data_IF_121745370726
#
_entry.id   IF_121745370726
#
_cell.length_a   1.000
_cell.length_b   1.000
_cell.length_c   1.000
_cell.angle_alpha   90.00
_cell.angle_beta   90.00
_cell.angle_gamma   90.00
#
_symmetry.space_group_name_H-M   'P 1'
#
loop_
_entity.id
_entity.type
_entity.pdbx_description
1 polymer ?
#
# COMPACT_ATOMS: atom_id res chain seq x y z
N UNK A 1 -18.07 -35.19 -41.97
CA UNK A 1 -16.85 -35.00 -42.06
C UNK A 1 -16.07 -34.51 -40.22
N UNK A 2 -15.40 -35.50 -39.94
CA UNK A 2 -14.63 -35.45 -38.97
C UNK A 2 -12.94 -35.06 -39.54
N UNK A 3 -13.14 -33.48 -39.34
CA UNK A 3 -11.37 -33.14 -40.29
C UNK A 3 -10.65 -33.55 -39.24
N UNK A 4 -9.54 -33.81 -40.13
CA UNK A 4 -8.53 -34.57 -39.39
C UNK A 4 -7.30 -33.75 -38.27
N UNK A 5 -8.38 -33.20 -37.41
CA UNK A 5 -7.86 -32.01 -36.48
C UNK A 5 -6.91 -33.23 -35.29
N UNK A 6 -5.64 -32.64 -34.84
CA UNK A 6 -4.80 -32.75 -34.31
C UNK A 6 -5.48 -33.30 -32.68
N UNK A 7 -5.92 -33.86 -32.14
CA UNK A 7 -6.39 -34.61 -30.79
C UNK A 7 -5.39 -34.38 -29.46
N UNK A 8 -4.92 -33.16 -29.08
CA UNK A 8 -4.17 -32.27 -27.89
C UNK A 8 -5.28 -32.64 -26.88
N UNK A 9 -4.89 -33.03 -25.83
CA UNK A 9 -5.43 -33.28 -24.60
C UNK A 9 -4.36 -33.51 -23.32
N UNK A 10 -4.54 -33.19 -22.38
CA UNK A 10 -4.26 -32.74 -21.64
C UNK A 10 -4.67 -33.69 -20.11
N UNK A 11 -4.28 -34.93 -19.31
CA UNK A 11 -5.29 -35.01 -18.34
C UNK A 11 -3.94 -36.61 -17.60
N UNK A 12 -4.79 -36.74 -16.54
CA UNK A 12 -3.94 -37.88 -15.09
C UNK A 12 -4.49 -38.87 -15.42
N UNK A 13 -3.51 -39.79 -15.03
CA UNK A 13 -3.59 -41.46 -15.37
C UNK A 13 -2.70 -41.53 -13.66
N UNK A 14 -3.42 -42.98 -13.44
CA UNK A 14 -2.64 -43.73 -12.43
C UNK A 14 -1.69 -44.75 -12.80
N UNK A 15 -0.46 -44.82 -12.47
CA UNK A 15 -0.02 -45.84 -13.09
C UNK A 15 -0.27 -46.99 -12.06
N UNK A 16 0.13 -48.65 -12.36
CA UNK A 16 0.07 -49.88 -11.87
C UNK A 16 0.75 -49.69 -10.31
N UNK A 17 1.85 -48.94 -9.91
CA UNK A 17 2.50 -48.67 -8.80
C UNK A 17 1.64 -47.86 -7.84
N UNK A 18 0.43 -47.29 -8.39
CA UNK A 18 -0.77 -46.10 -7.60
C UNK A 18 -0.34 -44.32 -7.99
N UNK A 19 1.19 -44.23 -8.40
CA UNK A 19 1.69 -42.96 -8.81
C UNK A 19 0.72 -42.35 -9.72
N UNK A 20 0.03 -41.24 -9.59
CA UNK A 20 -0.95 -40.12 -10.47
C UNK A 20 0.54 -39.56 -11.10
N UNK A 21 -0.04 -39.93 -12.70
CA UNK A 21 1.10 -38.56 -13.69
C UNK A 21 0.04 -38.00 -14.40
N UNK A 22 0.73 -36.55 -14.75
CA UNK A 22 -0.02 -35.96 -15.94
C UNK A 22 0.50 -36.18 -17.14
N UNK A 23 -0.20 -36.24 -18.44
CA UNK A 23 0.09 -36.84 -19.57
C UNK A 23 -0.27 -35.84 -20.46
N UNK A 24 0.35 -35.18 -21.30
CA UNK A 24 -0.09 -34.54 -22.52
C UNK A 24 -0.14 -35.59 -23.72
N UNK A 25 -0.99 -35.94 -24.40
CA UNK A 25 -1.53 -36.65 -25.78
C UNK A 25 -1.55 -35.64 -26.71
N UNK A 26 -1.27 -36.05 -27.61
CA UNK A 26 -1.04 -35.31 -29.38
C UNK A 26 -1.83 -36.97 -30.24
N UNK A 27 -2.42 -36.44 -30.51
CA UNK A 27 -2.85 -37.65 -31.69
C UNK A 27 -3.77 -37.46 -33.10
N UNK A 28 -3.37 -37.88 -33.64
CA UNK A 28 -3.44 -37.28 -35.40
C UNK A 28 -4.01 -38.19 -36.52
N UNK A 29 -4.82 -38.41 -36.96
CA UNK A 29 -6.19 -39.21 -37.57
C UNK A 29 -5.29 -39.48 -39.47
N UNK A 30 -5.15 -40.63 -39.37
CA UNK A 30 -4.82 -40.66 -40.81
C UNK A 30 -5.73 -40.85 -41.82
N UNK A 31 -6.17 -40.32 -42.90
CA UNK A 31 -7.15 -40.93 -43.64
C UNK A 31 -6.77 -41.29 -44.52
N UNK A 32 -7.25 -42.17 -45.48
CA UNK A 32 -7.10 -43.25 -47.12
C UNK A 32 -7.24 -41.82 -48.46
N UNK A 33 -6.73 -42.31 -49.70
CA UNK A 33 -6.66 -40.94 -50.41
C UNK A 33 -8.56 -40.88 -50.73
N UNK A 34 -9.11 -41.55 -49.93
CA UNK A 34 -11.15 -41.38 -49.91
C UNK A 34 -11.76 -40.63 -48.93
N UNK A 35 -11.09 -40.09 -48.13
CA UNK A 35 -10.83 -39.51 -46.83
C UNK A 35 -11.43 -40.18 -45.57
N UNK A 36 -11.07 -41.60 -45.71
CA UNK A 36 -11.65 -42.18 -44.50
C UNK A 36 -10.68 -42.67 -43.64
N UNK A 37 -11.00 -42.82 -42.21
CA UNK A 37 -10.01 -43.24 -41.18
C UNK A 37 -9.52 -44.30 -41.36
N UNK A 38 -8.37 -44.44 -41.26
CA UNK A 38 -7.32 -45.76 -41.08
C UNK A 38 -6.84 -46.11 -40.16
N UNK A 39 -5.89 -45.15 -39.56
CA UNK A 39 -5.39 -45.17 -38.33
C UNK A 39 -5.26 -43.83 -37.38
N UNK A 40 -5.10 -44.05 -35.93
CA UNK A 40 -4.51 -42.74 -35.25
C UNK A 40 -3.43 -43.14 -34.89
N UNK A 41 -2.64 -41.91 -35.24
CA UNK A 41 -1.14 -41.92 -34.79
C UNK A 41 -1.21 -40.88 -33.44
N UNK A 42 -0.36 -41.75 -32.10
CA UNK A 42 -0.63 -40.47 -31.20
C UNK A 42 0.68 -40.92 -30.23
N UNK A 43 1.35 -40.03 -29.49
CA UNK A 43 2.44 -39.54 -28.95
C UNK A 43 1.46 -39.58 -27.30
N UNK A 44 2.16 -40.17 -26.01
CA UNK A 44 1.99 -40.09 -24.83
C UNK A 44 3.03 -39.53 -24.33
N UNK A 45 3.22 -38.22 -23.76
CA UNK A 45 4.54 -37.52 -22.64
C UNK A 45 4.00 -37.44 -21.64
N UNK A 46 4.81 -37.96 -20.64
CA UNK A 46 4.78 -37.94 -19.37
C UNK A 46 5.31 -36.08 -18.96
N UNK A 47 4.69 -35.18 -18.61
CA UNK A 47 4.67 -34.23 -18.23
C UNK A 47 4.79 -33.96 -16.68
N UNK A 48 4.44 -34.78 -15.78
CA UNK A 48 4.66 -34.79 -14.30
C UNK A 48 5.38 -33.61 -13.91
N UNK A 49 6.96 -34.07 -14.19
CA UNK A 49 8.14 -33.39 -13.48
C UNK A 49 8.22 -32.25 -14.22
N UNK A 50 7.50 -31.72 -15.63
CA UNK A 50 7.89 -29.92 -15.80
C UNK A 50 6.78 -29.51 -15.29
N UNK A 51 5.50 -30.13 -14.91
CA UNK A 51 4.11 -29.52 -13.95
C UNK A 51 4.86 -29.27 -12.67
N UNK A 52 5.49 -30.44 -12.05
CA UNK A 52 5.82 -30.28 -10.42
C UNK A 52 6.92 -29.20 -10.47
N UNK A 53 7.92 -28.99 -11.11
CA UNK A 53 8.84 -27.97 -11.17
C UNK A 53 7.96 -26.73 -11.40
N UNK A 54 7.28 -25.96 -12.34
CA UNK A 54 6.82 -25.43 -12.50
C UNK A 54 5.71 -24.87 -11.54
N UNK A 55 4.98 -26.15 -10.85
CA UNK A 55 4.00 -25.30 -9.31
C UNK A 55 4.49 -24.36 -8.03
N UNK A 56 5.71 -25.08 -7.72
CA UNK A 56 6.46 -23.91 -6.59
C UNK A 56 6.67 -22.92 -7.25
N UNK A 57 7.31 -22.75 -8.32
CA UNK A 57 7.76 -20.82 -8.91
C UNK A 57 6.00 -20.51 -9.29
N UNK A 58 5.42 -21.35 -9.63
CA UNK A 58 3.86 -20.21 -9.53
C UNK A 58 3.10 -19.95 -8.09
N UNK A 59 3.42 -20.57 -7.14
CA UNK A 59 2.66 -20.71 -5.99
C UNK A 59 4.06 -19.28 -5.16
N UNK A 60 4.76 -19.30 -5.45
CA UNK A 60 5.75 -18.45 -4.95
C UNK A 60 5.15 -16.54 -5.51
N UNK A 61 5.16 -17.19 -6.85
CA UNK A 61 4.44 -15.97 -8.09
C UNK A 61 3.21 -15.64 -7.44
N UNK A 62 2.59 -16.00 -7.22
CA UNK A 62 0.89 -16.11 -6.63
C UNK A 62 0.97 -15.10 -5.28
N UNK A 63 1.66 -15.50 -4.32
CA UNK A 63 1.96 -15.76 -2.99
C UNK A 63 2.76 -14.12 -2.81
N UNK A 64 3.73 -13.74 -4.43
CA UNK A 64 4.76 -12.52 -4.25
C UNK A 64 3.22 -11.33 -4.61
N UNK A 65 2.38 -11.73 -5.75
CA UNK A 65 1.29 -11.08 -6.61
C UNK A 65 0.38 -10.51 -5.45
N UNK A 66 0.35 -12.05 -4.20
CA UNK A 66 -0.80 -11.18 -3.18
C UNK A 66 -0.36 -10.36 -2.30
N UNK A 67 1.02 -10.71 -1.92
CA UNK A 67 1.66 -9.48 -1.38
C UNK A 67 2.01 -7.95 -1.61
N UNK A 68 1.96 -7.77 -3.17
CA UNK A 68 2.03 -6.39 -4.17
C UNK A 68 0.54 -5.92 -3.64
N UNK A 69 -0.48 -6.78 -4.05
CA UNK A 69 -1.73 -6.69 -3.90
C UNK A 69 -2.15 -5.97 -2.25
N UNK A 70 -1.91 -6.61 -1.32
CA UNK A 70 -2.57 -5.88 0.14
C UNK A 70 -1.41 -4.83 0.36
N UNK A 71 -0.45 -4.53 0.05
CA UNK A 71 0.52 -3.46 0.23
C UNK A 71 0.17 -2.12 0.13
N UNK A 72 -1.44 -2.45 -0.79
CA UNK A 72 -1.81 -0.77 -1.35
C UNK A 72 -0.61 0.45 -1.54
N UNK A 73 0.47 0.05 -1.44
CA UNK A 73 1.58 0.86 -2.05
C UNK A 73 2.41 0.96 -3.29
N UNK A 74 2.83 1.14 -4.30
CA UNK A 74 3.58 1.53 -4.88
C UNK A 74 4.87 1.19 -4.93
N UNK A 75 4.68 0.14 -5.89
CA UNK A 75 5.45 -1.18 -6.02
C UNK A 75 6.79 -0.90 -7.55
N UNK A 76 8.20 -0.92 -7.07
CA UNK A 76 9.09 -0.09 -7.90
C UNK A 76 9.99 -1.48 -8.25
N UNK A 77 11.12 -1.42 -9.48
CA UNK A 77 12.51 -2.14 -9.14
C UNK A 77 13.31 -0.87 -9.59
N UNK A 78 14.21 -1.49 -9.23
CA UNK A 78 15.97 -0.26 -9.65
C UNK A 78 16.83 -1.35 -9.77
N UNK A 79 17.68 -0.90 -11.11
CA UNK A 79 18.45 -1.84 -11.72
C UNK A 79 19.81 -1.65 -10.73
N UNK A 80 20.82 -2.78 -10.42
CA UNK A 80 21.88 -2.66 -10.06
C UNK A 80 22.72 -0.84 -9.40
N UNK A 81 22.80 -0.24 -10.50
CA UNK A 81 23.52 1.04 -10.31
C UNK A 81 22.25 1.75 -10.04
N UNK A 82 20.85 1.61 -9.42
CA UNK A 82 19.95 2.51 -8.84
C UNK A 82 19.04 3.12 -9.83
N UNK A 83 19.27 2.93 -11.23
CA UNK A 83 18.17 3.34 -11.51
C UNK A 83 17.00 2.96 -11.89
N UNK A 84 15.69 3.30 -11.59
CA UNK A 84 14.30 2.87 -11.48
C UNK A 84 14.22 1.98 -13.01
N UNK A 85 13.69 0.90 -12.92
CA UNK A 85 13.46 0.30 -14.31
C UNK A 85 11.77 0.33 -14.41
N UNK A 86 11.28 -0.03 -13.21
CA UNK A 86 9.56 -0.36 -13.41
C UNK A 86 8.63 0.09 -12.05
N UNK A 87 7.60 0.93 -12.28
CA UNK A 87 6.56 1.11 -11.61
C UNK A 87 5.39 0.18 -11.97
N UNK A 88 4.82 -0.62 -10.84
CA UNK A 88 3.28 -0.85 -10.77
C UNK A 88 3.00 -0.45 -9.70
N UNK A 89 1.18 -0.51 -10.04
CA UNK A 89 0.20 0.11 -8.99
C UNK A 89 0.17 1.78 -9.06
N UNK A 90 1.41 2.18 -10.27
CA UNK A 90 1.16 3.64 -10.32
C UNK A 90 0.32 4.09 -10.62
N UNK A 91 -1.02 5.01 -10.31
CA UNK A 91 -1.49 5.02 -11.50
C UNK A 91 -1.71 6.97 -11.41
N UNK A 92 -0.61 7.25 -12.61
CA UNK A 92 -0.39 8.15 -12.75
C UNK A 92 -1.61 8.55 -14.00
N UNK A 93 -2.14 9.97 -13.23
CA UNK A 93 -3.46 10.61 -14.22
C UNK A 93 -3.21 11.64 -15.04
N UNK A 94 -1.73 11.64 -15.42
CA UNK A 94 -1.07 12.60 -16.47
C UNK A 94 -2.15 12.56 -17.93
N UNK A 95 -2.95 12.92 -18.38
CA UNK A 95 -3.41 13.07 -19.60
C UNK A 95 -2.15 12.57 -20.77
N UNK A 96 -1.26 12.63 -20.58
CA UNK A 96 0.13 12.75 -21.49
C UNK A 96 1.04 11.59 -21.29
N UNK A 97 0.01 10.50 -20.54
CA UNK A 97 0.79 8.93 -20.41
C UNK A 97 2.07 8.84 -20.03
N UNK A 98 2.70 7.47 -19.49
CA UNK A 98 3.86 6.88 -18.64
C UNK A 98 5.11 7.58 -18.89
N UNK A 99 5.26 9.16 -19.34
CA UNK A 99 6.19 9.76 -19.13
C UNK A 99 6.74 9.96 -17.55
N UNK A 100 8.16 9.79 -17.72
CA UNK A 100 9.22 9.66 -16.52
C UNK A 100 8.80 8.60 -15.51
N UNK A 101 9.32 7.63 -15.50
CA UNK A 101 9.68 6.52 -14.66
C UNK A 101 10.60 5.43 -14.26
N UNK A 102 11.59 5.67 -15.42
CA UNK A 102 12.58 4.99 -15.96
C UNK A 102 14.19 5.59 -16.15
N UNK A 103 14.78 5.76 -14.75
CA UNK A 103 15.65 6.39 -15.09
C UNK A 103 16.25 7.51 -13.59
N UNK A 104 16.61 8.11 -13.51
CA UNK A 104 16.34 9.39 -12.72
C UNK A 104 15.61 10.10 -12.09
N UNK A 105 14.56 10.13 -13.13
CA UNK A 105 13.38 11.01 -12.96
C UNK A 105 12.67 11.20 -12.15
N UNK A 106 12.59 10.09 -11.35
CA UNK A 106 11.67 9.46 -9.85
C UNK A 106 11.73 10.81 -8.67
N UNK A 107 13.31 11.48 -9.21
CA UNK A 107 13.56 12.58 -8.38
C UNK A 107 12.91 14.12 -8.84
N UNK A 108 11.82 14.36 -9.85
CA UNK A 108 11.19 14.97 -10.20
C UNK A 108 9.55 14.74 -9.68
N UNK A 109 9.45 13.43 -9.18
CA UNK A 109 8.17 13.59 -8.24
C UNK A 109 8.70 13.61 -6.88
N UNK A 110 9.10 13.78 -6.38
CA UNK A 110 10.08 14.44 -5.42
C UNK A 110 9.46 16.09 -4.69
N UNK A 111 9.47 16.37 -3.51
CA UNK A 111 8.88 17.66 -3.26
C UNK A 111 10.40 18.37 -3.16
N UNK A 112 10.51 19.60 -3.47
CA UNK A 112 12.06 20.30 -3.84
C UNK A 112 13.29 19.61 -2.88
N UNK A 113 12.39 20.46 -1.39
CA UNK A 113 13.32 19.74 -0.24
C UNK A 113 13.85 18.68 0.04
N UNK A 114 13.47 17.64 -0.53
CA UNK A 114 13.43 16.02 -0.42
C UNK A 114 14.43 15.81 -0.99
N UNK A 115 14.77 16.51 -2.18
CA UNK A 115 15.23 15.80 -3.41
C UNK A 115 16.90 15.01 -3.21
N UNK A 116 17.49 16.18 -2.31
CA UNK A 116 18.76 15.78 -2.28
C UNK A 116 19.42 14.75 -1.06
N UNK A 117 18.21 15.09 -0.20
CA UNK A 117 18.41 14.01 0.99
C UNK A 117 17.72 12.50 0.10
N UNK A 118 16.68 11.95 -0.53
CA UNK A 118 16.14 11.32 -0.99
C UNK A 118 17.56 10.60 -1.80
N UNK A 119 18.30 11.26 -2.87
CA UNK A 119 19.30 11.15 -3.84
C UNK A 119 20.60 10.46 -2.99
N UNK A 120 21.08 11.48 -2.29
CA UNK A 120 21.88 10.89 -0.85
C UNK A 120 21.99 9.90 -0.43
N UNK A 121 20.53 9.45 0.19
CA UNK A 121 19.75 8.36 0.72
C UNK A 121 20.28 7.09 -0.06
N UNK A 122 19.45 6.82 -1.47
CA UNK A 122 19.24 6.41 -2.53
C UNK A 122 20.88 5.61 -2.70
N UNK A 123 21.85 7.03 -2.89
CA UNK A 123 23.26 6.68 -3.43
C UNK A 123 24.08 5.89 -2.38
N UNK A 124 23.61 5.71 -1.07
CA UNK A 124 24.06 5.03 -0.39
C UNK A 124 23.66 3.87 0.03
N UNK A 125 22.61 3.27 -0.21
CA UNK A 125 21.75 2.23 -0.40
C UNK A 125 22.50 1.33 -1.25
N UNK A 126 22.49 1.97 -2.06
CA UNK A 126 23.35 1.49 -3.96
C UNK A 126 24.48 1.29 -3.66
N UNK A 127 25.20 1.96 -3.22
CA UNK A 127 26.59 1.24 -3.04
C UNK A 127 27.23 0.75 -1.68
N UNK A 128 26.42 0.22 -0.55
CA UNK A 128 26.41 -0.57 0.37
C UNK A 128 25.92 -2.16 0.42
N UNK A 129 24.71 -1.87 -0.68
CA UNK A 129 23.95 -3.06 -0.77
C UNK A 129 22.62 -2.91 0.96
N UNK A 130 22.82 -1.77 1.52
CA UNK A 130 22.03 -2.00 2.47
C UNK A 130 20.32 -1.38 2.28
N UNK A 131 19.57 -2.14 3.43
CA UNK A 131 18.03 -1.83 2.90
C UNK A 131 17.55 -0.26 2.82
N UNK A 132 16.93 0.58 1.82
CA UNK A 132 16.62 1.99 1.53
C UNK A 132 15.42 2.02 2.83
N UNK A 133 15.63 2.61 3.45
CA UNK A 133 13.88 2.88 4.24
C UNK A 133 14.14 4.92 4.69
N UNK A 134 13.45 5.78 3.89
CA UNK A 134 13.01 7.07 3.69
C UNK A 134 11.36 7.51 3.90
N UNK A 135 11.28 8.50 4.33
CA UNK A 135 10.07 9.05 4.05
C UNK A 135 9.94 10.27 3.43
N UNK A 136 9.49 10.62 2.76
CA UNK A 136 9.63 11.66 1.72
C UNK A 136 8.24 12.03 1.14
N UNK A 137 8.26 13.69 0.12
CA UNK A 137 6.62 13.92 -0.33
C UNK A 137 7.06 12.97 -1.64
N UNK A 138 5.28 12.62 -2.04
CA UNK A 138 5.83 12.25 -3.71
C UNK A 138 4.50 13.49 -4.07
N UNK A 139 4.62 13.69 -5.22
CA UNK A 139 3.95 14.58 -6.27
C UNK A 139 2.46 13.44 -6.48
N UNK A 140 1.41 14.23 -6.34
CA UNK A 140 0.14 13.64 -6.99
C UNK A 140 -0.64 13.70 -8.11
N UNK A 141 -1.31 13.11 -8.65
CA UNK A 141 -2.34 13.20 -9.66
C UNK A 141 -2.91 15.05 -10.01
N UNK A 142 -3.26 15.13 -8.75
CA UNK A 142 -3.41 16.46 -8.58
C UNK A 142 -3.20 17.67 -8.31
N UNK A 143 -1.91 17.40 -8.26
CA UNK A 143 -0.56 18.35 -8.37
C UNK A 143 -0.39 18.27 -6.98
N UNK A 144 -0.95 17.88 -5.63
CA UNK A 144 -0.46 17.90 -4.14
C UNK A 144 0.78 17.20 -4.01
N UNK A 145 0.99 17.55 -2.83
CA UNK A 145 2.26 16.59 -2.25
C UNK A 145 1.60 15.95 -1.04
N UNK A 146 1.56 14.45 -0.89
CA UNK A 146 1.44 13.74 0.02
C UNK A 146 3.40 12.72 0.64
N UNK A 147 2.79 12.18 1.87
CA UNK A 147 3.84 11.78 2.50
C UNK A 147 4.07 10.21 2.08
N UNK A 148 4.93 10.31 1.60
CA UNK A 148 4.81 8.32 1.33
C UNK A 148 6.37 7.66 1.99
N UNK A 149 6.22 6.71 2.50
CA UNK A 149 7.12 5.64 3.46
C UNK A 149 7.50 4.91 2.36
N UNK A 150 8.88 5.25 1.68
CA UNK A 150 9.95 4.52 0.88
C UNK A 150 10.68 3.22 0.93
N UNK A 151 10.56 2.01 0.92
CA UNK A 151 11.64 1.17 1.49
C UNK A 151 11.94 -0.09 0.39
N UNK A 152 12.94 0.06 0.25
CA UNK A 152 13.72 -0.99 -0.65
C UNK A 152 14.43 -1.83 -0.44
N UNK A 153 14.88 -3.29 -0.82
CA UNK A 153 15.85 -4.31 -0.63
C UNK A 153 16.28 -4.83 -1.87
N UNK A 154 17.54 -5.13 -2.01
CA UNK A 154 18.54 -5.87 -3.09
C UNK A 154 18.26 -7.33 -3.18
N UNK A 155 17.72 -7.58 -4.13
CA UNK A 155 17.68 -9.07 -4.81
C UNK A 155 18.90 -9.37 -5.03
N UNK A 156 19.97 -10.18 -4.34
CA UNK A 156 21.27 -10.79 -4.73
C UNK A 156 21.57 -11.84 -5.89
N UNK A 157 22.38 -11.94 -6.61
CA UNK A 157 22.81 -13.15 -7.29
C UNK A 157 23.45 -13.90 -6.50
N UNK A 158 23.58 -15.23 -7.40
CA UNK A 158 24.37 -16.33 -6.26
C UNK A 158 25.75 -15.96 -5.65
N UNK A 159 26.21 -14.88 -6.62
CA UNK A 159 27.77 -14.08 -5.99
C UNK A 159 27.74 -13.40 -5.06
N UNK A 160 26.92 -12.90 -4.48
CA UNK A 160 26.44 -12.00 -3.62
C UNK A 160 26.23 -10.83 -4.12
N UNK A 161 26.65 -10.52 -5.27
CA UNK A 161 26.52 -9.11 -6.14
C UNK A 161 24.84 -8.55 -6.25
N UNK A 162 24.29 -7.46 -6.11
CA UNK A 162 23.04 -6.97 -6.56
C UNK A 162 22.76 -7.19 -7.62
N UNK A 163 21.46 -7.88 -7.96
CA UNK A 163 20.94 -8.23 -9.28
C UNK A 163 19.90 -7.00 -9.41
N UNK A 164 19.37 -6.69 -8.98
CA UNK A 164 18.05 -5.92 -8.84
C UNK A 164 17.38 -4.84 -7.67
N UNK A 165 17.13 -4.05 -7.47
CA UNK A 165 16.63 -3.23 -6.31
C UNK A 165 14.79 -3.53 -6.16
N UNK A 166 14.01 -4.07 -5.11
CA UNK A 166 13.01 -4.03 -5.01
C UNK A 166 12.36 -3.01 -3.80
N UNK A 167 11.35 -2.25 -3.82
CA UNK A 167 10.89 -1.49 -3.38
C UNK A 167 9.20 -1.20 -3.29
N UNK A 168 8.70 -0.50 -2.34
CA UNK A 168 7.75 -0.30 -2.22
C UNK A 168 7.30 1.16 -1.27
N UNK A 169 6.62 1.82 -1.88
CA UNK A 169 6.20 2.81 -1.41
C UNK A 169 4.76 3.32 -0.63
N UNK A 170 4.32 3.80 0.37
CA UNK A 170 2.88 3.05 1.33
C UNK A 170 2.81 4.91 1.29
N UNK A 171 1.40 5.04 1.09
CA UNK A 171 1.03 6.51 1.23
C UNK A 171 0.91 6.37 3.27
N UNK A 172 1.60 7.57 3.54
CA UNK A 172 1.53 7.74 5.18
C UNK A 172 1.26 8.98 5.63
N UNK A 173 0.63 9.83 4.54
CA UNK A 173 0.31 10.85 4.31
C UNK A 173 -0.82 11.05 5.45
N UNK A 174 -1.99 10.73 6.25
CA UNK A 174 -2.90 10.86 7.09
C UNK A 174 -2.03 10.38 8.52
N UNK A 175 -1.13 9.14 8.55
CA UNK A 175 -0.42 8.76 9.74
C UNK A 175 0.64 10.18 9.84
N UNK A 176 1.18 10.99 9.34
CA UNK A 176 2.17 11.81 9.53
C UNK A 176 1.29 13.05 9.73
N UNK A 177 -0.02 13.60 9.03
CA UNK A 177 -0.83 14.60 9.30
C UNK A 177 -1.25 14.49 11.20
N UNK A 178 -1.37 13.00 11.27
CA UNK A 178 -2.07 13.08 12.68
C UNK A 178 -0.57 12.74 13.44
N UNK A 179 0.25 12.59 13.19
CA UNK A 179 1.71 12.47 14.38
C UNK A 179 1.90 13.78 14.17
N UNK A 180 1.52 14.83 13.45
CA UNK A 180 1.78 16.28 13.53
C UNK A 180 0.99 17.13 14.28
N UNK A 181 -0.58 16.11 13.78
CA UNK A 181 -1.55 17.31 14.89
C UNK A 181 -2.05 16.83 16.13
N UNK A 182 -1.08 15.63 16.63
CA UNK A 182 -0.75 14.98 17.88
C UNK A 182 -0.12 15.96 18.55
N UNK A 183 1.21 16.52 17.62
CA UNK A 183 2.26 17.68 18.28
C UNK A 183 1.71 18.51 18.68
N UNK A 184 0.33 18.92 18.52
CA UNK A 184 -0.30 20.41 18.92
C UNK A 184 -1.60 19.91 19.54
N UNK A 185 -1.38 20.79 21.08
CA UNK A 185 -2.09 20.22 22.15
C UNK A 185 -3.80 20.29 21.42
N UNK A 186 -4.56 19.19 21.83
CA UNK A 186 -5.86 19.32 21.47
C UNK A 186 -6.15 19.30 22.52
N UNK A 187 -7.58 20.09 22.72
CA UNK A 187 -8.85 19.28 23.78
C UNK A 187 -8.97 18.33 24.09
N UNK A 188 -9.01 18.00 25.37
CA UNK A 188 -9.24 16.04 25.62
C UNK A 188 -10.75 16.24 26.19
N UNK A 189 -11.72 15.12 25.59
CA UNK A 189 -13.23 15.32 26.31
C UNK A 189 -12.93 15.20 27.91
N UNK A 190 -11.80 15.10 28.65
CA UNK A 190 -11.77 15.27 30.21
C UNK A 190 -11.64 16.91 30.28
N UNK A 191 -11.08 17.28 29.62
CA UNK A 191 -11.11 18.61 30.06
C UNK A 191 -12.43 19.74 29.18
N UNK A 192 -12.94 18.76 27.90
CA UNK A 192 -14.38 19.64 27.75
C UNK A 192 -15.65 18.72 29.28
N UNK A 193 -15.27 17.86 29.79
CA UNK A 193 -16.35 17.48 31.11
C UNK A 193 -15.87 19.01 32.38
N UNK A 194 -14.59 18.41 32.56
CA UNK A 194 -14.40 19.71 33.33
C UNK A 194 -14.21 20.67 33.25
N UNK A 195 -14.26 21.60 31.74
CA UNK A 195 -14.65 23.36 31.90
C UNK A 195 -16.38 23.34 31.92
N UNK A 196 -16.74 22.21 31.20
CA UNK A 196 -18.71 22.54 31.37
C UNK A 196 -18.40 22.50 33.02
N UNK A 197 -17.86 21.56 33.99
CA UNK A 197 -18.05 21.46 35.21
C UNK A 197 -17.79 22.45 36.26
N UNK A 198 -16.97 23.43 35.83
CA UNK A 198 -16.22 25.10 36.59
C UNK A 198 -17.55 25.80 35.81
N UNK A 199 -18.33 25.42 34.74
CA UNK A 199 -19.22 26.80 34.37
C UNK A 199 -20.69 25.98 34.39
N UNK A 200 -20.78 24.95 35.43
CA UNK A 200 -22.17 24.53 35.48
C UNK A 200 -22.64 23.93 34.53
N UNK A 201 -22.15 24.01 33.29
CA UNK A 201 -23.11 23.67 31.78
C UNK A 201 -23.30 22.09 31.62
N UNK A 202 -24.54 22.01 31.61
CA UNK A 202 -25.46 20.36 30.36
C UNK A 202 -24.88 20.24 29.66
N UNK A 203 -24.41 19.08 29.07
CA UNK A 203 -24.67 19.01 27.06
C UNK A 203 -25.52 20.06 26.25
N UNK A 204 -26.54 20.14 26.63
CA UNK A 204 -27.73 20.92 26.23
C UNK A 204 -27.10 22.55 26.20
N UNK A 205 -26.67 23.20 27.01
CA UNK A 205 -26.11 23.94 26.91
C UNK A 205 -24.92 24.71 25.98
N UNK A 206 -24.08 23.57 26.65
CA UNK A 206 -22.91 23.80 25.37
C UNK A 206 -22.76 23.43 24.54
N UNK A 207 -23.93 22.55 23.80
CA UNK A 207 -24.50 22.45 22.49
C UNK A 207 -24.92 24.03 21.80
N UNK A 208 -25.74 24.66 22.70
CA UNK A 208 -27.07 25.86 22.55
C UNK A 208 -25.70 26.98 22.01
N UNK A 209 -24.77 26.83 22.77
CA UNK A 209 -23.44 27.54 22.41
C UNK A 209 -22.46 27.62 21.71
N UNK A 210 -22.66 26.50 20.93
CA UNK A 210 -21.47 26.14 20.49
C UNK A 210 -22.17 25.42 18.94
N UNK A 211 -23.43 25.17 18.52
CA UNK A 211 -24.34 25.19 17.35
C UNK A 211 -23.92 23.47 17.11
N UNK A 212 -23.18 22.76 18.12
CA UNK A 212 -22.74 21.28 17.70
C UNK A 212 -23.43 20.61 18.35
N UNK A 213 -24.42 19.43 18.00
CA UNK A 213 -24.90 18.78 18.25
C UNK A 213 -24.69 17.53 19.79
N UNK A 214 -25.81 17.57 21.05
CA UNK A 214 -25.34 16.86 21.60
C UNK A 214 -25.13 15.69 22.02
N UNK A 215 -25.75 14.36 20.45
CA UNK A 215 -25.23 13.73 20.44
C UNK A 215 -23.17 13.61 19.96
N UNK A 216 -22.86 14.51 19.30
CA UNK A 216 -21.38 14.83 18.69
C UNK A 216 -20.13 15.70 20.33
N UNK A 217 -20.90 16.02 20.97
CA UNK A 217 -20.55 16.28 22.14
C UNK A 217 -20.08 15.03 23.19
N UNK A 218 -21.01 14.32 23.39
CA UNK A 218 -20.88 12.95 24.05
C UNK A 218 -20.28 12.10 23.31
N UNK A 219 -20.30 11.99 22.44
CA UNK A 219 -19.23 10.95 21.43
C UNK A 219 -17.86 11.53 22.02
N UNK A 220 -17.63 13.03 21.68
CA UNK A 220 -15.92 13.49 22.26
C UNK A 220 -15.85 13.43 23.11
N UNK A 221 -16.58 13.27 24.28
CA UNK A 221 -16.36 13.10 25.93
C UNK A 221 -16.14 12.04 26.38
N UNK A 222 -16.73 10.42 25.75
CA UNK A 222 -16.96 9.24 26.02
C UNK A 222 -15.20 8.93 25.22
N UNK A 223 -15.25 8.81 24.11
CA UNK A 223 -14.21 8.20 23.32
C UNK A 223 -12.75 9.14 22.78
N UNK A 224 -12.67 10.54 23.48
CA UNK A 224 -11.33 11.26 23.30
C UNK A 224 -11.31 11.40 21.84
N UNK A 225 -12.38 11.45 21.50
CA UNK A 225 -12.27 11.05 19.95
C UNK A 225 -12.06 12.14 18.62
N UNK A 226 -10.64 12.08 18.78
CA UNK A 226 -9.71 13.00 18.24
C UNK A 226 -10.13 12.54 16.34
N UNK A 227 -10.44 11.38 16.22
CA UNK A 227 -10.57 10.57 14.82
C UNK A 227 -12.25 11.27 14.70
N UNK A 228 -12.54 12.03 14.79
CA UNK A 228 -14.54 12.27 14.31
C UNK A 228 -14.54 13.99 14.38
N UNK A 229 -13.72 14.65 14.74
CA UNK A 229 -14.14 15.95 14.85
C UNK A 229 -13.01 17.14 14.21
N UNK A 230 -13.68 17.73 13.35
CA UNK A 230 -12.64 18.64 12.18
C UNK A 230 -12.00 19.69 13.47
N UNK A 231 -10.70 20.65 12.92
CA UNK A 231 -9.96 21.38 13.81
C UNK A 231 -11.06 22.56 13.38
N UNK A 232 -11.48 23.04 12.79
CA UNK A 232 -12.46 24.16 13.37
C UNK A 232 -13.68 23.53 14.40
N UNK A 233 -13.99 22.64 14.27
CA UNK A 233 -15.10 22.36 15.72
C UNK A 233 -14.29 22.52 16.94
N UNK A 234 -12.80 22.17 17.00
CA UNK A 234 -12.08 22.38 17.98
C UNK A 234 -11.87 23.79 18.54
N UNK A 235 -11.86 24.32 17.50
CA UNK A 235 -11.29 25.85 17.67
C UNK A 235 -12.97 26.53 18.76
N UNK A 236 -14.20 26.03 17.79
CA UNK A 236 -15.02 26.15 18.55
C UNK A 236 -15.16 25.71 20.01
N UNK A 237 -14.99 25.31 20.10
CA UNK A 237 -15.06 24.50 22.18
C UNK A 237 -14.17 25.29 22.70
N UNK A 238 -13.17 25.48 22.10
CA UNK A 238 -12.14 26.05 23.34
C UNK A 238 -12.25 27.98 23.04
N UNK A 239 -12.69 28.29 21.84
CA UNK A 239 -13.25 29.87 21.92
C UNK A 239 -14.42 29.77 23.12
N UNK A 240 -15.10 28.77 22.63
CA UNK A 240 -16.65 29.25 23.78
C UNK A 240 -16.15 28.91 24.94
N UNK A 241 -15.29 27.88 25.33
CA UNK A 241 -14.51 28.11 26.63
C UNK A 241 -14.19 28.77 27.92
N UNK A 242 -13.08 29.61 26.65
CA UNK A 242 -12.69 30.79 27.05
C UNK A 242 -13.24 32.08 27.07
N UNK A 243 -14.32 32.18 25.99
CA UNK A 243 -15.48 33.65 26.22
C UNK A 243 -16.66 33.26 27.59
N UNK A 244 -16.54 32.49 28.06
CA UNK A 244 -17.00 31.84 29.16
C UNK A 244 -16.49 31.84 30.48
N UNK A 245 -14.84 32.44 30.32
CA UNK A 245 -14.24 32.52 31.54
C UNK A 245 -13.04 31.22 31.86
N UNK A 246 -13.03 30.01 31.06
CA UNK A 246 -12.46 29.12 31.03
C UNK A 246 -11.07 28.76 30.40
N UNK A 247 -10.15 28.69 31.05
CA UNK A 247 -8.85 28.57 30.44
C UNK A 247 -8.26 27.04 30.32
N UNK A 248 -8.16 26.73 29.44
CA UNK A 248 -7.62 25.40 28.94
C UNK A 248 -6.39 25.24 29.11
N UNK A 249 -5.63 24.55 29.58
CA UNK A 249 -4.25 23.82 29.91
C UNK A 249 -3.11 22.86 29.45
N UNK A 250 -2.23 23.53 28.17
CA UNK A 250 -1.86 22.51 27.64
C UNK A 250 -0.40 22.20 28.01
N UNK A 251 -0.44 21.54 29.02
CA UNK A 251 1.52 21.39 28.74
C UNK A 251 2.19 20.69 27.86
N UNK A 252 3.46 20.88 27.94
CA UNK A 252 4.39 20.12 27.16
C UNK A 252 4.27 18.80 27.95
N UNK A 253 4.61 18.78 29.43
CA UNK A 253 5.02 18.03 30.29
C UNK A 253 3.91 18.05 31.24
N UNK A 254 3.33 17.03 31.13
CA UNK A 254 2.37 16.96 32.42
C UNK A 254 0.85 16.35 31.72
N UNK A 255 -0.20 16.36 33.14
CA UNK A 255 -1.72 15.96 32.35
C UNK A 255 -2.18 17.26 32.20
N UNK A 256 -2.98 17.43 30.74
CA UNK A 256 -3.68 18.46 30.09
C UNK A 256 -4.78 18.69 31.51
N UNK A 257 -4.90 20.05 31.54
CA UNK A 257 -5.79 20.66 32.80
C UNK A 257 -7.08 21.79 32.34
N UNK A 258 -7.77 22.15 33.44
CA UNK A 258 -8.84 23.21 33.73
C UNK A 258 -8.40 24.34 34.34
N UNK A 259 -8.93 25.41 34.21
CA UNK A 259 -8.96 26.13 35.22
C UNK A 259 -10.07 27.59 35.11
N UNK A 260 -10.72 28.27 35.87
CA UNK A 260 -11.47 29.54 35.74
C UNK A 260 -10.33 30.25 35.49
N UNK A 261 -10.59 31.34 34.79
CA UNK A 261 -9.59 32.43 34.44
C UNK A 261 -10.12 33.85 35.64
#
# INVERSE_FOLDING_TARGET
MLDGLPLKREFRIIRPNGQLRWVHSHAELLLNAVGEPVRILGVVLDITNSRESLLPLRADVDRYNALIRVAEGLVWTASPDGRITALQNWKTARQDGPLLACGNDWVDLLHEEDRDAALKNWSVSVETGLPYKVEHRLLQPDATYRWFRCSAVPILNQDGGVQEWMGVSTDVHNEKLFGLSALRPRLTGAQMRAARGILNWSVKQLADQTGVSPAVIRRFEECNSALLVSDELMEVFQRTFSDAGVELLFPQVGKPGVRPR
#
